data_IF_101825027142
#
_entry.id   IF_101825027142
#
_cell.length_a   1.000
_cell.length_b   1.000
_cell.length_c   1.000
_cell.angle_alpha   90.00
_cell.angle_beta   90.00
_cell.angle_gamma   90.00
#
_symmetry.space_group_name_H-M   'P 1'
#
loop_
_entity.id
_entity.type
_entity.pdbx_description
1 polymer ?
#
# COMPACT_ATOMS: atom_id res chain seq x y z
N UNK A 1 -0.82 4.77 13.03
CA UNK A 1 -0.37 6.27 13.55
C UNK A 1 1.44 6.72 13.21
N UNK A 2 1.83 6.04 13.66
CA UNK A 2 3.54 6.26 13.83
C UNK A 2 3.65 6.39 11.86
N UNK A 3 2.99 5.08 11.65
CA UNK A 3 3.19 5.31 9.89
C UNK A 3 2.79 6.21 8.91
N UNK A 4 1.69 6.97 9.89
CA UNK A 4 0.89 8.37 8.81
C UNK A 4 2.29 9.40 8.95
N UNK A 5 2.76 9.07 10.36
CA UNK A 5 3.64 10.66 10.55
C UNK A 5 4.79 10.21 10.00
N UNK A 6 5.37 9.25 9.44
CA UNK A 6 6.30 8.97 8.65
C UNK A 6 5.93 9.27 6.60
N UNK A 7 5.05 8.94 6.67
CA UNK A 7 4.85 9.00 5.38
C UNK A 7 4.64 10.44 5.00
N UNK A 8 4.19 11.42 6.05
CA UNK A 8 3.82 12.84 6.19
C UNK A 8 5.36 13.38 6.07
N UNK A 9 6.24 12.52 6.64
CA UNK A 9 7.23 12.83 6.87
C UNK A 9 8.23 13.07 5.56
N UNK A 10 7.83 11.76 4.67
CA UNK A 10 8.28 11.41 3.17
C UNK A 10 7.97 12.36 2.59
N UNK A 11 6.81 12.83 2.60
CA UNK A 11 5.80 13.69 1.36
C UNK A 11 6.72 15.04 1.76
N UNK A 12 6.11 15.91 2.57
CA UNK A 12 7.46 17.56 2.88
C UNK A 12 8.45 17.38 3.22
N UNK A 13 9.76 15.72 2.84
CA UNK A 13 10.67 16.36 2.41
C UNK A 13 10.94 15.72 1.20
N UNK A 14 9.92 15.70 0.20
CA UNK A 14 9.73 15.89 -1.70
C UNK A 14 10.60 14.09 -1.40
N UNK A 15 10.11 13.37 -0.62
CA UNK A 15 10.69 12.04 -0.74
C UNK A 15 9.90 10.66 -0.80
N UNK A 16 10.28 10.03 -1.61
CA UNK A 16 9.38 8.60 -2.04
C UNK A 16 10.60 7.44 -1.37
N UNK A 17 10.10 6.14 -0.89
CA UNK A 17 10.37 5.43 -0.57
C UNK A 17 10.01 3.97 -1.77
N UNK A 18 9.25 3.90 -2.43
CA UNK A 18 8.46 2.94 -3.37
C UNK A 18 8.43 1.58 -2.78
N UNK A 19 8.60 1.50 -2.05
CA UNK A 19 8.65 -0.06 -1.22
C UNK A 19 8.24 -0.75 0.43
N UNK A 20 7.30 0.48 0.65
CA UNK A 20 6.68 0.36 1.72
C UNK A 20 5.89 -1.01 1.89
N UNK A 21 6.11 -1.71 2.94
CA UNK A 21 5.96 -2.86 3.03
C UNK A 21 5.80 -3.68 4.20
N UNK A 22 5.25 -4.75 4.61
CA UNK A 22 5.65 -5.29 5.84
C UNK A 22 6.92 -5.62 6.47
N UNK A 23 7.52 -6.64 5.48
CA UNK A 23 9.39 -6.72 5.64
C UNK A 23 9.98 -5.13 6.21
N UNK A 24 9.74 -4.01 4.74
CA UNK A 24 10.58 -2.73 5.58
C UNK A 24 10.01 -2.27 6.60
N UNK A 25 9.15 -2.93 7.59
CA UNK A 25 8.00 -2.05 8.71
C UNK A 25 8.95 -2.90 10.15
N UNK A 26 9.65 -2.13 10.46
CA UNK A 26 10.31 -2.60 11.46
C UNK A 26 9.54 -2.16 12.93
N UNK A 27 9.36 -3.10 13.97
CA UNK A 27 8.88 -2.39 15.50
C UNK A 27 10.12 -2.91 16.26
N UNK A 28 10.66 -1.43 16.63
CA UNK A 28 12.00 -1.67 17.83
C UNK A 28 11.41 -1.13 19.25
N UNK A 29 12.58 -1.26 20.12
CA UNK A 29 11.82 -1.33 21.26
C UNK A 29 11.35 -0.09 22.14
N UNK A 30 10.29 -0.29 22.75
CA UNK A 30 9.08 0.85 23.20
C UNK A 30 8.09 0.90 21.72
N UNK A 31 8.00 -0.16 21.23
CA UNK A 31 7.16 -0.04 20.29
C UNK A 31 6.97 1.16 19.01
N UNK A 32 7.96 1.39 18.99
CA UNK A 32 8.48 2.87 17.86
C UNK A 32 8.74 2.22 16.51
N UNK A 33 8.17 2.67 15.33
CA UNK A 33 7.90 2.06 14.06
C UNK A 33 9.62 2.58 13.86
N UNK A 34 10.10 1.88 12.74
CA UNK A 34 11.08 2.23 11.58
C UNK A 34 10.35 1.98 10.76
N UNK A 35 10.69 2.78 9.41
CA UNK A 35 11.04 1.81 7.91
C UNK A 35 12.52 1.56 7.43
N UNK A 36 12.37 0.97 7.09
CA UNK A 36 14.24 0.83 6.86
C UNK A 36 14.24 0.35 5.54
N UNK A 37 15.25 -0.13 4.44
CA UNK A 37 15.35 -0.18 3.21
C UNK A 37 15.36 0.81 2.25
N UNK A 38 15.79 2.02 2.68
CA UNK A 38 15.30 3.17 0.99
C UNK A 38 15.90 2.41 -0.12
N UNK A 39 16.56 1.34 -0.97
CA UNK A 39 17.60 1.14 -2.14
C UNK A 39 16.78 1.60 -2.97
N UNK A 40 15.73 1.91 -3.08
CA UNK A 40 14.36 2.18 -4.06
C UNK A 40 13.85 3.38 -3.91
N UNK A 41 14.41 4.71 -2.93
CA UNK A 41 14.08 5.62 -2.54
C UNK A 41 14.63 6.94 -3.65
N UNK A 42 13.44 7.55 -3.97
CA UNK A 42 13.57 8.82 -5.10
C UNK A 42 12.81 10.25 -4.46
N UNK A 43 13.83 11.01 -4.54
CA UNK A 43 13.76 12.08 -4.21
C UNK A 43 13.48 13.83 -5.31
N UNK A 44 12.22 13.73 -5.19
CA UNK A 44 11.58 15.00 -6.40
C UNK A 44 12.70 16.36 -6.04
N UNK A 45 12.57 16.98 -7.22
CA UNK A 45 13.05 18.61 -7.09
C UNK A 45 11.57 19.09 -6.85
N UNK A 46 12.13 20.48 -6.71
CA UNK A 46 11.09 21.13 -5.58
C UNK A 46 9.50 21.33 -6.73
N UNK A 47 9.58 21.18 -7.56
CA UNK A 47 8.51 21.57 -9.17
C UNK A 47 8.24 20.42 -9.42
N UNK A 48 8.89 19.10 -9.26
CA UNK A 48 7.98 18.07 -9.54
C UNK A 48 7.05 17.40 -8.84
N UNK A 49 6.04 16.78 -9.31
CA UNK A 49 5.20 16.21 -8.48
C UNK A 49 4.80 15.13 -9.03
N UNK A 50 5.06 14.54 -10.63
CA UNK A 50 5.46 13.34 -10.75
C UNK A 50 6.50 13.19 -11.32
N UNK A 51 7.02 11.67 -11.11
CA UNK A 51 8.21 11.06 -12.03
C UNK A 51 8.18 10.24 -12.38
N UNK A 52 8.59 10.14 -13.83
CA UNK A 52 8.64 8.40 -14.50
C UNK A 52 10.01 7.60 -13.70
N UNK A 53 9.91 6.65 -13.59
CA UNK A 53 11.09 5.98 -12.97
C UNK A 53 10.86 4.44 -13.62
N UNK A 54 11.43 3.56 -13.44
CA UNK A 54 11.45 2.30 -13.34
C UNK A 54 10.67 1.30 -12.08
N UNK A 55 9.88 0.45 -12.52
CA UNK A 55 9.18 -0.21 -11.39
C UNK A 55 10.18 -1.17 -10.81
N UNK A 56 10.02 -0.81 -9.90
CA UNK A 56 10.99 -2.33 -8.74
C UNK A 56 10.77 -1.88 -7.84
N UNK A 57 11.54 -3.09 -6.92
CA UNK A 57 10.95 -3.40 -5.54
C UNK A 57 9.38 -4.17 -5.34
N UNK A 58 8.58 -4.64 -4.63
CA UNK A 58 7.20 -5.45 -4.72
C UNK A 58 6.14 -4.45 -4.06
N UNK A 59 5.57 -4.45 -5.12
CA UNK A 59 4.37 -3.98 -5.61
C UNK A 59 2.90 -4.03 -5.00
N UNK A 60 2.79 -5.25 -4.00
CA UNK A 60 2.15 -6.22 -4.21
C UNK A 60 0.76 -4.51 -3.43
N UNK A 61 1.94 -3.90 -2.47
CA UNK A 61 0.86 -2.69 -1.27
C UNK A 61 0.68 -1.71 -2.06
N UNK A 62 1.39 -1.63 -3.20
CA UNK A 62 1.06 0.08 -4.06
C UNK A 62 -0.73 -0.18 -4.16
N UNK A 63 -1.43 -0.41 -4.30
CA UNK A 63 -3.05 -0.51 -4.87
C UNK A 63 -3.53 -1.15 -5.80
N UNK A 64 -4.50 -0.99 -6.21
CA UNK A 64 -4.85 -1.56 -7.49
C UNK A 64 -4.67 -0.79 -8.53
N UNK A 65 -4.70 0.67 -8.34
CA UNK A 65 -4.40 1.45 -9.39
C UNK A 65 -3.26 1.35 -10.22
N UNK A 66 -1.93 1.09 -9.28
CA UNK A 66 -0.82 0.70 -9.83
C UNK A 66 -0.63 -0.99 -10.60
N UNK A 67 -1.31 -1.41 -9.70
CA UNK A 67 -1.53 -2.71 -10.50
C UNK A 67 -2.34 -2.81 -11.91
N UNK A 68 -3.28 -2.26 -11.97
CA UNK A 68 -3.76 -2.31 -13.14
C UNK A 68 -2.77 -1.64 -14.15
N UNK A 69 -2.52 -0.72 -13.65
CA UNK A 69 -1.21 -0.62 -14.74
C UNK A 69 0.56 -1.07 -14.78
N UNK A 70 0.63 -2.08 -14.09
CA UNK A 70 1.55 -2.50 -13.97
C UNK A 70 1.44 -4.15 -14.80
N UNK A 71 0.30 -4.32 -14.74
CA UNK A 71 -0.04 -5.20 -15.54
C UNK A 71 -0.26 -5.35 -16.93
N UNK A 72 -0.98 -4.08 -17.19
CA UNK A 72 -1.15 -3.46 -18.84
C UNK A 72 0.43 -3.15 -19.32
N UNK A 73 1.27 -2.96 -18.57
CA UNK A 73 2.75 -2.42 -19.00
C UNK A 73 3.25 -4.24 -19.14
N UNK A 74 2.86 -5.00 -18.35
CA UNK A 74 4.22 -6.53 -18.65
C UNK A 74 4.00 -7.30 -20.09
N UNK A 75 2.70 -6.65 -20.76
CA UNK A 75 2.69 -7.52 -21.91
C UNK A 75 3.38 -7.34 -23.04
N UNK A 76 4.62 -7.08 -22.86
CA UNK A 76 5.79 -6.67 -23.21
C UNK A 76 7.11 -7.74 -22.41
N UNK A 77 7.85 -9.04 -22.81
CA UNK A 77 8.21 -9.34 -21.80
C UNK A 77 9.88 -9.08 -21.95
N UNK A 78 10.07 -8.04 -22.67
CA UNK A 78 11.47 -7.52 -23.02
C UNK A 78 11.75 -5.94 -22.36
N UNK A 79 11.89 -5.28 -21.30
CA UNK A 79 12.20 -4.30 -20.85
C UNK A 79 12.07 -4.22 -19.57
N UNK A 80 12.90 -3.28 -18.80
CA UNK A 80 12.16 -2.32 -17.60
C UNK A 80 11.15 -1.87 -17.42
N UNK A 81 10.03 -2.10 -16.98
CA UNK A 81 8.77 -1.21 -17.18
C UNK A 81 8.82 -0.18 -15.99
N UNK A 82 8.09 1.11 -16.98
CA UNK A 82 7.72 2.73 -16.21
C UNK A 82 6.71 3.07 -15.56
N UNK A 83 7.00 3.69 -14.71
CA UNK A 83 5.65 4.17 -13.75
C UNK A 83 5.56 5.59 -13.58
N UNK A 84 4.80 6.18 -13.58
CA UNK A 84 4.50 7.74 -13.37
C UNK A 84 4.77 7.30 -11.64
N UNK A 85 5.49 7.83 -10.99
CA UNK A 85 5.26 7.93 -9.47
C UNK A 85 5.20 9.12 -8.87
N UNK A 86 3.99 9.02 -8.03
CA UNK A 86 3.30 10.60 -7.83
C UNK A 86 3.86 10.89 -6.38
N UNK A 87 4.01 12.04 -5.95
CA UNK A 87 4.53 11.90 -4.35
C UNK A 87 3.78 11.63 -3.22
N UNK A 88 2.69 11.08 -3.45
CA UNK A 88 1.97 10.82 -2.40
C UNK A 88 1.68 8.95 -2.61
N UNK A 89 2.55 8.25 -3.75
CA UNK A 89 2.83 6.96 -3.94
C UNK A 89 2.83 6.20 -2.20
N UNK A 90 3.53 6.40 -1.46
CA UNK A 90 3.94 5.76 -0.13
C UNK A 90 2.77 6.19 0.88
N UNK A 91 1.88 6.84 0.14
CA UNK A 91 0.57 7.19 1.45
C UNK A 91 -0.16 5.96 0.80
N UNK A 92 -0.51 5.49 0.03
CA UNK A 92 -1.57 4.49 -0.49
C UNK A 92 -0.70 2.91 0.02
N UNK A 93 0.79 2.95 -0.26
CA UNK A 93 1.37 1.88 0.08
C UNK A 93 1.19 1.00 1.88
N UNK A 94 1.19 3.07 2.90
CA UNK A 94 1.03 2.70 4.12
C UNK A 94 -0.13 2.28 4.47
N UNK A 95 -1.06 2.99 3.83
CA UNK A 95 -2.74 2.71 4.19
C UNK A 95 -3.12 1.42 3.98
N UNK A 96 -2.23 0.81 2.62
CA UNK A 96 -2.24 -0.67 2.66
C UNK A 96 -1.86 -1.53 3.37
N UNK A 97 -0.96 -1.28 4.07
CA UNK A 97 -0.22 -1.82 5.43
C UNK A 97 -0.71 -1.80 6.01
N UNK A 98 -1.42 -0.53 6.45
CA UNK A 98 -1.98 -0.35 8.06
C UNK A 98 -3.28 -1.37 8.00
N UNK A 99 -3.89 -1.50 6.79
CA UNK A 99 -5.29 -2.29 7.20
C UNK A 99 -5.05 -3.84 6.61
N UNK A 100 -3.86 -4.32 6.54
CA UNK A 100 -3.26 -5.48 6.34
C UNK A 100 -2.92 -5.83 7.79
N UNK A 101 -2.27 -4.94 8.66
CA UNK A 101 -1.74 -5.13 9.73
C UNK A 101 -2.90 -5.38 10.70
N UNK A 102 -4.37 -4.58 10.11
CA UNK A 102 -4.83 -4.86 11.79
C UNK A 102 -6.68 -5.48 10.85
N UNK A 103 -6.72 -5.64 9.61
CA UNK A 103 -7.78 -6.60 9.05
C UNK A 103 -7.29 -8.44 8.72
N UNK A 104 -7.59 -9.29 9.14
CA UNK A 104 -7.21 -10.40 8.83
C UNK A 104 -7.48 -11.00 7.72
N UNK A 105 -8.74 -10.44 6.95
CA UNK A 105 -9.41 -10.96 6.00
C UNK A 105 -8.72 -10.18 5.00
N UNK A 106 -8.07 -8.98 4.99
CA UNK A 106 -7.49 -8.14 3.70
C UNK A 106 -6.38 -8.86 3.82
N UNK A 107 -5.63 -8.80 5.07
CA UNK A 107 -4.06 -9.62 5.06
C UNK A 107 -3.82 -11.01 4.42
N UNK A 108 -4.74 -12.27 4.38
CA UNK A 108 -5.03 -13.53 3.77
C UNK A 108 -4.77 -13.12 2.13
N UNK A 109 -6.06 -12.11 1.52
CA UNK A 109 -6.56 -12.01 0.47
C UNK A 109 -4.95 -11.32 -0.20
N UNK A 110 -4.13 -10.03 0.11
CA UNK A 110 -3.06 -9.68 0.04
C UNK A 110 -2.12 -10.39 -0.12
N UNK A 111 -2.07 -11.47 0.86
CA UNK A 111 -1.05 -12.73 1.19
C UNK A 111 -0.68 -13.48 -0.55
N UNK A 112 -2.52 -14.17 -0.97
CA UNK A 112 -2.33 -14.63 -2.37
C UNK A 112 -2.19 -13.45 -3.08
N UNK A 113 -2.20 -12.02 -3.59
CA UNK A 113 -2.22 -11.56 -4.45
C UNK A 113 -0.42 -11.23 -4.67
N UNK A 114 0.22 -11.61 -3.38
CA UNK A 114 1.98 -11.87 -3.62
C UNK A 114 2.25 -12.49 -4.38
N UNK A 115 1.98 -13.96 -3.48
CA UNK A 115 1.92 -15.12 -4.14
C UNK A 115 2.08 -15.18 -5.38
N UNK A 116 0.93 -14.75 -6.02
CA UNK A 116 0.29 -14.73 -7.22
C UNK A 116 1.35 -14.34 -8.40
N UNK A 117 1.62 -12.60 -7.55
CA UNK A 117 2.58 -12.03 -8.73
C UNK A 117 4.20 -12.30 -8.57
N UNK A 118 4.53 -13.25 -7.29
CA UNK A 118 6.24 -13.28 -7.26
C UNK A 118 6.32 -15.51 -7.92
N UNK A 119 5.51 -15.85 -8.63
CA UNK A 119 5.70 -17.02 -8.81
C UNK A 119 5.54 -16.90 -10.40
N UNK A 120 5.59 -16.40 -11.14
CA UNK A 120 6.06 -16.07 -12.92
C UNK A 120 5.70 -16.77 -13.58
N UNK A 121 4.62 -17.07 -13.23
CA UNK A 121 3.57 -18.03 -14.42
C UNK A 121 2.38 -17.91 -14.38
N UNK A 122 1.52 -17.22 -15.24
CA UNK A 122 -0.38 -16.83 -15.62
C UNK A 122 -1.12 -16.58 -14.09
N UNK A 123 -0.51 -16.12 -13.20
CA UNK A 123 -1.25 -15.49 -11.64
C UNK A 123 -1.24 -13.80 -11.67
N UNK A 124 -0.96 -13.20 -12.88
CA UNK A 124 -0.99 -11.81 -13.05
C UNK A 124 -2.75 -11.24 -12.76
N UNK A 125 -3.41 -11.44 -13.77
CA UNK A 125 -4.81 -11.69 -14.15
C UNK A 125 -5.74 -12.60 -12.47
N UNK A 126 -5.36 -13.47 -11.95
CA UNK A 126 -5.66 -13.70 -10.71
C UNK A 126 -5.31 -13.16 -9.75
N UNK A 127 -4.48 -11.86 -9.63
CA UNK A 127 -4.25 -10.97 -8.42
C UNK A 127 -4.95 -9.98 -8.47
N UNK A 128 -5.05 -9.65 -10.03
CA UNK A 128 -6.11 -8.41 -10.10
C UNK A 128 -7.36 -8.85 -9.75
N UNK A 129 -8.01 -9.86 -9.96
CA UNK A 129 -9.21 -10.52 -9.76
C UNK A 129 -9.44 -10.52 -8.32
N UNK A 130 -8.05 -11.75 -7.40
CA UNK A 130 -8.59 -11.38 -5.77
C UNK A 130 -8.35 -9.83 -5.46
N UNK A 131 -7.79 -8.92 -5.75
CA UNK A 131 -7.83 -7.44 -5.37
C UNK A 131 -9.16 -6.71 -5.39
N UNK A 132 -9.95 -7.16 -6.65
CA UNK A 132 -11.30 -6.86 -7.01
C UNK A 132 -12.65 -7.60 -6.10
N UNK A 133 -12.33 -8.67 -6.02
CA UNK A 133 -12.93 -9.40 -5.02
C UNK A 133 -12.68 -8.97 -3.53
N UNK A 134 -11.60 -9.12 -3.35
CA UNK A 134 -11.41 -8.39 -1.61
C UNK A 134 -12.13 -6.95 -1.90
N UNK A 135 -11.94 -6.01 -2.46
CA UNK A 135 -12.49 -4.61 -2.53
C UNK A 135 -14.35 -4.92 -2.47
N UNK A 136 -14.96 -5.66 -2.97
CA UNK A 136 -16.43 -5.85 -3.38
C UNK A 136 -17.17 -6.74 -2.15
N UNK A 137 -16.34 -7.68 -1.45
CA UNK A 137 -16.65 -8.51 -0.51
C UNK A 137 -16.24 -7.84 1.26
N UNK A 138 -15.21 -6.82 0.84
CA UNK A 138 -15.27 -6.19 2.43
C UNK A 138 -15.51 -4.73 2.21
N UNK A 139 -16.82 -4.29 2.02
CA UNK A 139 -17.34 -2.83 2.06
C UNK A 139 -16.82 -1.95 3.27
N UNK A 140 -16.81 -2.55 4.45
CA UNK A 140 -15.94 -1.07 5.27
C UNK A 140 -14.14 -1.31 4.91
N UNK A 141 -13.66 -2.18 4.16
CA UNK A 141 -12.16 -1.38 3.59
C UNK A 141 -12.90 -1.04 2.60
N UNK A 142 -13.36 -1.35 1.86
CA UNK A 142 -13.64 -0.33 0.05
C UNK A 142 -13.93 1.41 0.77
N UNK A 143 -14.99 1.24 1.18
CA UNK A 143 -15.49 2.63 2.11
C UNK A 143 -14.42 3.42 2.94
N UNK A 144 -13.22 2.71 3.42
CA UNK A 144 -11.97 3.47 4.06
C UNK A 144 -11.10 3.42 2.93
N UNK A 145 -10.85 2.60 1.73
CA UNK A 145 -9.99 3.04 0.86
C UNK A 145 -10.54 4.29 -0.08
N UNK A 146 -11.72 4.95 -0.59
CA UNK A 146 -12.63 5.63 -0.95
C UNK A 146 -12.15 7.12 0.04
N UNK A 147 -12.45 6.73 1.32
CA UNK A 147 -12.59 8.05 1.75
C UNK A 147 -11.06 8.63 2.33
N UNK A 148 -10.10 7.78 2.27
CA UNK A 148 -9.42 8.11 2.37
C UNK A 148 -8.22 8.48 0.96
N UNK A 149 -8.28 7.60 -0.15
CA UNK A 149 -8.28 8.12 -1.86
C UNK A 149 -8.75 9.95 -2.06
N UNK A 150 -9.62 10.32 -1.42
CA UNK A 150 -10.55 11.81 -1.99
C UNK A 150 -9.41 12.50 -0.30
N UNK A 151 -9.10 12.32 0.29
CA UNK A 151 -8.38 13.49 1.41
C UNK A 151 -6.61 13.06 0.98
N UNK A 152 -6.32 12.25 0.30
CA UNK A 152 -5.33 12.18 0.19
C UNK A 152 -4.71 13.07 -1.54
N UNK A 153 -6.02 13.26 -2.30
CA UNK A 153 -5.83 14.00 -3.04
C UNK A 153 -5.39 15.16 -2.96
N UNK A 154 -5.81 15.73 -1.54
CA UNK A 154 -5.87 17.01 -0.58
C UNK A 154 -4.84 16.99 0.02
N UNK A 155 -3.86 16.23 0.23
CA UNK A 155 -3.36 15.65 1.58
C UNK A 155 -3.63 16.21 3.01
N UNK A 156 -4.33 16.15 3.12
CA UNK A 156 -4.72 16.19 4.88
C UNK A 156 -5.01 14.49 5.58
N UNK A 157 -3.48 14.69 6.28
CA UNK A 157 -3.11 13.56 7.09
C UNK A 157 -3.71 13.54 8.07
N UNK A 158 -4.43 14.75 8.86
CA UNK A 158 -4.90 14.90 10.00
C UNK A 158 -6.32 14.03 9.99
N UNK A 159 -7.00 14.51 8.68
CA UNK A 159 -8.22 13.43 8.65
C UNK A 159 -7.91 11.97 8.10
N UNK A 160 -7.24 11.69 7.19
CA UNK A 160 -7.05 9.98 7.51
C UNK A 160 -6.59 9.60 8.84
N UNK A 161 -5.70 10.37 9.05
CA UNK A 161 -5.09 9.57 11.13
C UNK A 161 -6.70 9.41 11.74
N UNK A 162 -7.80 10.30 11.56
CA UNK A 162 -9.15 10.63 12.36
C UNK A 162 -9.65 9.17 11.77
N UNK A 163 -10.25 8.89 10.11
CA UNK A 163 -10.42 8.34 9.74
C UNK A 163 -10.34 6.84 10.24
N UNK A 164 -8.68 6.46 10.12
CA UNK A 164 -7.90 5.48 10.37
C UNK A 164 -8.01 5.05 11.79
N UNK A 165 -7.95 5.93 12.78
CA UNK A 165 -8.64 5.85 14.20
C UNK A 165 -9.98 5.23 14.36
N UNK A 166 -10.74 5.83 13.81
CA UNK A 166 -12.86 5.59 13.88
C UNK A 166 -12.36 4.02 13.52
N UNK A 167 -11.59 3.53 12.14
CA UNK A 167 -11.77 2.44 11.96
C UNK A 167 -11.48 1.43 12.48
N UNK A 168 -10.15 1.38 13.09
CA UNK A 168 -9.45 0.40 13.91
C UNK A 168 -10.28 -0.53 14.66
N UNK A 169 -11.07 0.31 15.29
CA UNK A 169 -11.99 -0.51 16.13
C UNK A 169 -12.83 -1.38 15.33
N UNK A 170 -13.09 -0.77 14.33
CA UNK A 170 -14.35 -2.07 13.49
C UNK A 170 -13.49 -3.38 12.89
N UNK A 171 -12.64 -2.46 12.17
CA UNK A 171 -11.72 -3.50 11.69
C UNK A 171 -11.33 -5.06 12.84
N UNK A 172 -11.48 -4.36 13.85
CA UNK A 172 -10.62 -5.56 15.22
C UNK A 172 -11.40 -6.49 15.40
N UNK A 173 -13.13 -5.86 15.28
CA UNK A 173 -14.25 -6.30 15.75
C UNK A 173 -14.14 -7.66 14.91
N UNK A 174 -13.57 -7.97 13.99
CA UNK A 174 -14.01 -9.46 13.17
C UNK A 174 -12.95 -10.46 13.73
N UNK A 175 -12.26 -10.46 14.37
CA UNK A 175 -11.58 -11.01 15.78
C UNK A 175 -12.43 -11.52 16.43
N UNK A 176 -13.23 -13.32 15.59
CA UNK A 176 -14.21 -14.26 16.46
C UNK A 176 -13.46 -14.78 17.14
N UNK A 177 -13.19 -15.50 18.61
CA UNK A 177 -12.05 -15.67 19.66
C UNK A 177 -12.08 -17.34 18.93
N UNK A 178 -12.74 -17.77 18.51
CA UNK A 178 -13.01 -19.81 17.67
C UNK A 178 -11.94 -20.23 17.33
N UNK A 179 -10.80 -19.38 16.94
CA UNK A 179 -9.93 -19.98 15.77
C UNK A 179 -7.82 -19.50 16.53
N UNK A 180 -8.15 -20.13 17.94
CA UNK A 180 -6.58 -19.95 17.73
C UNK A 180 -6.67 -21.88 19.04
N UNK A 181 -6.02 -22.96 17.65
CA UNK A 181 -5.57 -24.03 17.63
C UNK A 181 -4.35 -24.44 16.75
#
# INVERSE_FOLDING_TARGET
MQMINFVRYLYITNLIHRDIRPPNVMIGPNKMLRLIDFGFAYRFKANETVQNLPIEGTTTFAGIDFLTEYLNLIEDPHGTVWYNYERNFDLFCAINVITYMINKEVRYEMNKIHGAITCGNTKEYDALQIWIRMQQQNKTYDELLQSIRKLSNVLDFENIESILRKNSKNLQMISNPNYIN
#
